data_IF_426888661582
#
_entry.id   IF_426888661582
#
_cell.length_a   1.000
_cell.length_b   1.000
_cell.length_c   1.000
_cell.angle_alpha   90.00
_cell.angle_beta   90.00
_cell.angle_gamma   90.00
#
_symmetry.space_group_name_H-M   'P 1'
#
loop_
_entity.id
_entity.type
_entity.pdbx_description
1 polymer ?
#
# COMPACT_ATOMS: atom_id res chain seq x y z
N UNK A 1 -1.75 11.52 -11.86
CA UNK A 1 -2.24 10.77 -10.61
C UNK A 1 -3.60 10.71 -10.40
N UNK A 2 -4.52 9.24 -9.91
CA UNK A 2 -5.72 9.24 -8.95
C UNK A 2 -5.50 7.80 -8.25
N UNK A 3 -6.19 8.04 -7.35
CA UNK A 3 -6.16 7.73 -6.05
C UNK A 3 -7.91 7.00 -5.80
N UNK A 4 -8.16 5.99 -5.51
CA UNK A 4 -9.24 4.97 -5.69
C UNK A 4 -9.17 4.21 -4.42
N UNK A 5 -10.37 4.47 -3.16
CA UNK A 5 -10.04 3.64 -2.20
C UNK A 5 -10.90 2.24 -2.53
N UNK A 6 -10.96 1.41 -1.98
CA UNK A 6 -11.52 0.01 -1.95
C UNK A 6 -13.04 -0.02 -2.43
N UNK A 7 -14.22 1.40 -2.25
CA UNK A 7 -15.12 1.48 -2.56
C UNK A 7 -15.29 2.02 -3.92
N UNK A 8 -14.19 2.53 -4.81
CA UNK A 8 -14.13 2.78 -5.91
C UNK A 8 -14.59 4.09 -6.06
N UNK A 9 -14.78 5.11 -4.48
CA UNK A 9 -14.84 6.48 -4.97
C UNK A 9 -13.20 7.22 -5.19
N UNK A 10 -13.26 8.20 -5.51
CA UNK A 10 -12.15 9.13 -6.14
C UNK A 10 -11.57 9.38 -4.59
N UNK A 11 -10.44 9.49 -4.30
CA UNK A 11 -9.95 9.90 -3.24
C UNK A 11 -8.48 10.97 -3.35
N UNK A 12 -8.28 10.78 -4.46
CA UNK A 12 -7.36 11.95 -4.92
C UNK A 12 -6.78 13.41 -4.39
N UNK A 13 -7.82 14.10 -3.87
CA UNK A 13 -7.53 15.35 -3.20
C UNK A 13 -7.46 15.27 -1.72
N UNK A 14 -7.59 14.07 -1.47
CA UNK A 14 -7.62 14.07 0.02
C UNK A 14 -6.36 13.55 0.39
N UNK A 15 -5.41 13.42 -0.18
CA UNK A 15 -3.92 12.68 -0.46
C UNK A 15 -3.15 13.08 -1.10
N UNK A 16 -3.30 14.65 -1.58
CA UNK A 16 -1.87 15.43 -2.73
C UNK A 16 -1.18 15.27 -2.59
N UNK A 17 -0.20 14.60 -1.31
CA UNK A 17 1.36 14.54 -1.66
C UNK A 17 1.43 12.88 -2.13
N UNK A 18 0.47 12.10 -2.35
CA UNK A 18 1.04 11.18 -2.92
C UNK A 18 1.21 11.25 -4.43
N UNK A 19 0.90 12.60 -4.98
CA UNK A 19 1.66 12.92 -6.32
C UNK A 19 2.63 12.50 -6.21
N UNK A 20 3.45 12.56 -5.13
CA UNK A 20 4.92 12.37 -5.36
C UNK A 20 5.55 10.93 -5.64
N UNK A 21 4.32 9.64 -5.37
CA UNK A 21 4.69 8.76 -6.24
C UNK A 21 5.07 8.15 -7.31
N UNK A 22 3.93 8.99 -8.31
CA UNK A 22 4.12 9.04 -9.75
C UNK A 22 5.80 9.44 -10.07
N UNK A 23 6.49 10.34 -9.07
CA UNK A 23 8.43 10.63 -9.79
C UNK A 23 9.08 9.17 -9.06
N UNK A 24 8.74 8.60 -7.63
CA UNK A 24 9.26 7.25 -7.29
C UNK A 24 9.00 6.33 -8.47
N UNK A 25 7.72 5.74 -9.45
CA UNK A 25 7.92 4.78 -10.47
C UNK A 25 8.43 5.37 -11.58
N UNK A 26 9.37 6.38 -11.60
CA UNK A 26 9.37 6.92 -12.71
C UNK A 26 8.81 7.51 -13.95
N UNK A 27 7.41 8.17 -13.83
CA UNK A 27 6.81 8.51 -14.55
C UNK A 27 6.33 7.71 -15.22
N UNK A 28 6.30 5.61 -15.06
CA UNK A 28 5.64 5.31 -15.68
C UNK A 28 4.09 5.03 -15.53
N UNK A 29 3.32 4.62 -16.38
CA UNK A 29 1.92 4.53 -16.43
C UNK A 29 1.73 3.26 -15.77
N UNK A 30 0.87 3.03 -14.33
CA UNK A 30 1.11 2.07 -13.18
C UNK A 30 -0.24 2.31 -12.84
N UNK A 31 -0.92 0.50 -12.52
CA UNK A 31 -1.67 0.64 -10.91
C UNK A 31 -1.28 0.01 -9.55
N UNK A 32 -1.18 0.69 -8.85
CA UNK A 32 -0.69 0.00 -8.01
C UNK A 32 -1.34 -0.34 -6.78
N UNK A 33 -1.23 -1.59 -6.10
CA UNK A 33 -2.60 -2.25 -5.07
C UNK A 33 -1.74 -1.85 -3.31
N UNK A 34 -2.10 -1.50 -2.59
CA UNK A 34 -1.64 -0.86 -1.21
C UNK A 34 -2.16 -0.08 -0.39
N UNK A 35 -2.03 0.95 0.57
CA UNK A 35 -2.67 0.74 1.91
C UNK A 35 -2.06 2.30 2.01
N UNK A 36 -2.88 3.50 2.46
CA UNK A 36 -2.33 4.59 2.71
C UNK A 36 -2.76 4.84 4.30
N UNK A 37 -1.78 5.04 4.80
CA UNK A 37 -1.29 4.84 6.05
C UNK A 37 -0.82 6.54 6.75
N UNK A 38 -1.62 7.12 7.98
CA UNK A 38 -0.63 8.23 8.64
C UNK A 38 0.20 7.60 9.40
N UNK A 39 1.34 8.55 9.01
CA UNK A 39 2.61 8.12 10.31
C UNK A 39 2.63 8.68 11.54
N UNK A 40 3.00 7.88 12.72
CA UNK A 40 3.53 8.78 13.63
C UNK A 40 5.03 9.69 14.15
N UNK A 41 5.22 9.96 14.98
CA UNK A 41 6.87 10.74 14.67
C UNK A 41 8.34 9.60 14.69
N UNK A 42 7.10 8.08 15.23
CA UNK A 42 8.39 7.37 14.71
C UNK A 42 8.23 7.15 13.43
N UNK A 43 7.41 7.38 12.85
CA UNK A 43 7.25 6.53 11.34
C UNK A 43 6.13 5.65 11.13
N UNK A 44 5.93 4.98 12.70
CA UNK A 44 4.81 3.85 12.56
C UNK A 44 3.34 4.33 12.17
N UNK A 45 2.59 3.29 11.08
CA UNK A 45 1.30 3.17 10.76
C UNK A 45 0.18 3.77 12.06
N UNK A 46 -0.14 4.44 11.93
CA UNK A 46 -1.25 4.47 12.95
C UNK A 46 -3.17 4.97 12.50
N UNK A 47 -3.53 3.78 12.59
CA UNK A 47 -4.57 4.43 11.96
C UNK A 47 -5.98 5.64 13.02
N UNK A 48 -5.71 5.70 13.89
CA UNK A 48 -6.33 6.77 14.81
C UNK A 48 -5.63 8.13 14.42
N UNK A 49 -4.60 8.22 13.97
CA UNK A 49 -4.63 9.49 13.03
C UNK A 49 -4.90 9.47 11.72
N UNK A 50 -4.92 8.62 10.72
CA UNK A 50 -5.55 8.82 9.79
C UNK A 50 -6.98 8.95 9.61
N UNK A 51 -7.66 8.63 10.89
CA UNK A 51 -9.27 9.19 10.96
C UNK A 51 -9.44 10.36 11.21
N UNK A 52 -8.20 11.09 11.17
CA UNK A 52 -8.16 12.81 11.65
C UNK A 52 -8.52 13.66 10.10
N UNK A 53 -7.95 13.00 9.33
CA UNK A 53 -8.22 12.67 7.33
C UNK A 53 -9.34 12.60 6.70
N UNK A 54 -9.11 10.55 6.97
CA UNK A 54 -10.34 10.28 5.98
C UNK A 54 -11.14 9.67 6.75
N UNK A 55 -12.69 9.05 6.87
CA UNK A 55 -13.37 9.93 5.70
C UNK A 55 -13.71 11.40 5.80
N UNK A 56 -13.39 11.82 6.49
CA UNK A 56 -14.21 12.86 6.94
C UNK A 56 -13.97 14.01 6.02
N UNK A 57 -12.31 14.28 5.25
CA UNK A 57 -11.82 15.56 5.18
C UNK A 57 -11.22 15.10 3.55
N UNK A 58 -12.49 15.77 2.51
CA UNK A 58 -12.13 15.27 1.20
C UNK A 58 -11.09 16.46 0.78
N UNK A 59 -10.87 17.13 1.19
CA UNK A 59 -9.74 18.13 1.01
C UNK A 59 -9.11 18.89 1.63
N UNK A 60 -8.26 18.24 2.75
CA UNK A 60 -7.39 18.93 3.49
C UNK A 60 -6.94 19.69 3.83
N UNK A 61 -6.88 21.21 4.43
CA UNK A 61 -6.14 22.11 4.43
C UNK A 61 -4.64 21.97 4.50
N UNK A 62 -3.65 22.82 4.03
CA UNK A 62 -2.13 22.28 4.23
C UNK A 62 -1.74 22.52 5.62
N UNK A 63 -2.44 22.98 6.40
CA UNK A 63 -2.17 22.51 7.55
C UNK A 63 -2.55 21.13 8.49
N UNK A 64 -3.69 20.63 8.78
CA UNK A 64 -3.71 19.30 8.42
C UNK A 64 -2.96 18.13 7.61
N UNK A 65 -2.57 18.57 6.48
CA UNK A 65 -2.03 17.79 5.63
C UNK A 65 -0.55 17.89 6.35
N UNK A 66 0.10 18.57 7.12
CA UNK A 66 1.38 18.50 7.69
C UNK A 66 1.43 18.09 8.87
N UNK A 67 0.05 18.20 9.78
CA UNK A 67 -0.05 17.38 10.75
C UNK A 67 -0.25 16.06 10.93
N UNK A 68 -0.53 14.99 9.44
CA UNK A 68 -1.14 14.30 9.92
C UNK A 68 -0.68 13.92 8.26
N UNK A 69 0.92 13.62 7.92
CA UNK A 69 1.67 13.16 6.89
C UNK A 69 0.98 11.82 6.70
N UNK A 70 0.90 11.33 5.02
CA UNK A 70 0.09 10.25 4.65
C UNK A 70 1.71 9.38 3.64
N UNK A 71 1.40 8.39 4.17
CA UNK A 71 2.36 7.28 3.09
C UNK A 71 1.85 6.14 2.54
N UNK A 72 1.91 5.79 1.29
CA UNK A 72 1.19 4.97 0.47
C UNK A 72 2.14 3.49 0.26
N UNK A 73 1.68 2.44 1.28
CA UNK A 73 2.24 1.29 1.22
C UNK A 73 2.00 0.42 0.21
N UNK A 74 2.67 0.17 -1.30
CA UNK A 74 2.50 -0.56 -2.05
C UNK A 74 2.91 -2.25 -2.32
N UNK A 75 2.13 -2.95 -2.26
CA UNK A 75 2.09 -4.12 -2.31
C UNK A 75 1.65 -5.12 -2.93
N UNK A 76 1.66 -4.67 -4.33
CA UNK A 76 1.07 -5.08 -5.11
C UNK A 76 1.15 -4.09 -6.71
N UNK A 77 1.56 -5.18 -8.04
CA UNK A 77 1.30 -4.34 -9.19
C UNK A 77 0.54 -4.92 -9.90
N UNK A 78 -0.72 -3.76 -10.66
CA UNK A 78 -1.91 -4.64 -11.29
C UNK A 78 -1.92 -4.16 -12.85
N UNK A 79 -1.17 -3.07 -13.47
CA UNK A 79 -0.62 -3.24 -14.48
C UNK A 79 0.73 -2.03 -14.94
N UNK A 80 0.90 -2.13 -15.82
CA UNK A 80 2.40 -1.58 -16.20
C UNK A 80 2.36 -1.61 -17.54
N UNK A 81 2.55 -0.25 -17.80
CA UNK A 81 2.42 1.16 -19.31
C UNK A 81 1.32 0.04 -20.12
N UNK A 82 -0.15 -0.12 -19.25
CA UNK A 82 -1.17 -0.67 -20.34
C UNK A 82 -1.70 -1.64 -20.34
N UNK A 83 -0.38 -3.05 -19.71
CA UNK A 83 -0.69 -4.02 -19.89
C UNK A 83 -1.09 -4.38 -17.86
N UNK A 84 -2.16 -5.47 -18.60
CA UNK A 84 -2.94 -5.97 -17.12
C UNK A 84 -2.13 -7.05 -16.88
N UNK A 85 -1.26 -7.15 -15.45
CA UNK A 85 -0.83 -8.19 -15.14
C UNK A 85 -1.70 -9.31 -13.94
N UNK A 86 -2.57 -8.84 -13.72
CA UNK A 86 -3.32 -9.42 -12.71
C UNK A 86 -3.50 -10.94 -12.75
N UNK A 87 -3.51 -11.23 -13.59
CA UNK A 87 -3.12 -12.73 -14.15
C UNK A 87 -1.84 -13.43 -13.98
N UNK A 88 -0.60 -12.54 -13.81
CA UNK A 88 0.39 -13.47 -13.43
C UNK A 88 0.74 -13.87 -12.15
N UNK A 89 1.39 -14.98 -11.50
CA UNK A 89 1.63 -15.37 -10.23
C UNK A 89 2.03 -13.92 -9.52
N UNK A 90 1.83 -13.90 -8.11
CA UNK A 90 1.91 -12.79 -6.54
C UNK A 90 3.96 -12.99 -7.06
N UNK A 91 4.50 -13.09 -7.13
CA UNK A 91 5.54 -13.87 -6.66
C UNK A 91 6.23 -12.82 -8.16
N UNK A 92 5.98 -12.66 -9.37
CA UNK A 92 6.39 -12.13 -9.97
C UNK A 92 5.55 -11.00 -10.60
N UNK A 93 4.75 -10.26 -10.03
CA UNK A 93 4.11 -9.48 -9.78
C UNK A 93 4.82 -8.58 -8.53
N UNK A 94 5.35 -8.90 -7.38
CA UNK A 94 5.89 -8.72 -6.27
C UNK A 94 7.59 -8.22 -6.72
N UNK A 95 8.09 -9.28 -7.34
CA UNK A 95 9.67 -8.96 -8.15
C UNK A 95 9.12 -7.33 -8.94
N UNK A 96 8.69 -7.61 -10.08
CA UNK A 96 8.56 -6.24 -10.67
C UNK A 96 8.27 -5.23 -9.49
N UNK A 97 7.56 -5.16 -8.73
CA UNK A 97 7.24 -3.85 -7.36
C UNK A 97 8.38 -3.93 -7.20
N UNK A 98 9.36 -4.45 -6.42
CA UNK A 98 11.12 -4.33 -6.07
C UNK A 98 11.78 -3.62 -6.96
N UNK A 99 11.71 -4.35 -7.82
CA UNK A 99 12.70 -3.82 -9.07
C UNK A 99 12.72 -2.43 -9.61
N UNK A 100 11.06 -1.50 -9.50
CA UNK A 100 10.75 -0.44 -9.75
C UNK A 100 10.60 0.68 -8.75
N UNK A 101 11.11 0.25 -7.42
CA UNK A 101 11.61 1.23 -6.03
C UNK A 101 12.81 1.33 -5.93
N UNK A 102 13.81 0.43 -6.74
CA UNK A 102 15.07 0.85 -6.72
C UNK A 102 16.02 1.90 -6.85
N UNK A 103 15.14 2.86 -7.90
CA UNK A 103 15.46 4.30 -8.28
C UNK A 103 15.54 5.23 -7.32
N UNK A 104 14.63 5.71 -6.32
CA UNK A 104 14.51 6.78 -5.82
C UNK A 104 13.73 6.32 -4.49
N UNK A 105 14.47 6.73 -3.45
CA UNK A 105 13.28 7.36 -1.83
C UNK A 105 12.61 8.25 -1.89
N UNK A 106 11.00 7.61 -1.86
CA UNK A 106 10.21 8.58 -2.00
C UNK A 106 10.06 8.64 -0.47
N UNK A 107 9.49 10.17 0.02
CA UNK A 107 8.60 9.97 1.24
C UNK A 107 6.93 9.33 1.17
N UNK A 108 6.71 9.30 0.34
CA UNK A 108 4.92 9.46 0.25
C UNK A 108 4.96 7.34 -0.47
N UNK A 109 6.14 6.98 -0.42
CA UNK A 109 5.76 5.43 -1.76
C UNK A 109 6.62 4.66 0.07
N UNK A 110 6.27 3.72 0.34
CA UNK A 110 7.29 2.65 0.49
C UNK A 110 7.06 0.83 0.09
N UNK A 111 7.64 -0.06 0.09
CA UNK A 111 7.19 -0.80 -0.67
C UNK A 111 7.81 -1.85 0.91
N UNK A 112 6.68 -2.43 1.67
CA UNK A 112 6.65 -3.07 2.92
C UNK A 112 7.66 -4.12 2.86
N UNK A 113 8.62 -4.63 3.35
CA UNK A 113 9.35 -6.08 3.12
C UNK A 113 8.56 -7.20 3.61
N UNK A 114 8.55 -8.03 2.44
CA UNK A 114 7.76 -9.19 2.63
C UNK A 114 8.56 -10.43 2.85
N UNK A 115 8.11 -12.02 3.50
CA UNK A 115 8.79 -12.69 4.49
C UNK A 115 8.41 -13.99 2.98
N UNK A 116 9.11 -15.05 2.56
CA UNK A 116 9.11 -16.51 2.02
C UNK A 116 9.24 -17.22 3.07
N UNK A 117 8.51 -18.88 3.25
CA UNK A 117 9.00 -19.66 3.96
C UNK A 117 9.06 -19.64 5.65
N UNK A 118 8.13 -18.72 6.04
CA UNK A 118 8.08 -18.36 7.30
C UNK A 118 6.81 -19.07 7.64
N UNK A 119 6.62 -19.66 8.86
CA UNK A 119 5.60 -19.88 9.51
C UNK A 119 4.67 -19.06 9.88
N UNK A 120 2.89 -18.54 9.74
CA UNK A 120 2.74 -17.64 9.65
C UNK A 120 2.33 -17.45 11.20
N UNK A 121 2.37 -18.59 12.68
CA UNK A 121 2.38 -18.35 13.85
C UNK A 121 3.41 -17.44 14.52
N UNK A 122 4.98 -17.79 13.82
CA UNK A 122 5.98 -16.71 14.11
C UNK A 122 5.78 -15.67 13.73
N UNK A 123 5.21 -15.14 12.27
CA UNK A 123 5.24 -13.89 12.03
C UNK A 123 4.31 -13.51 12.50
N UNK A 124 2.91 -13.88 13.07
CA UNK A 124 1.92 -13.31 14.23
C UNK A 124 2.36 -12.76 15.58
N UNK A 125 3.63 -13.78 16.19
CA UNK A 125 4.34 -13.53 17.25
C UNK A 125 4.51 -12.24 17.28
N UNK A 126 5.72 -12.01 16.01
CA UNK A 126 5.95 -10.99 16.23
C UNK A 126 5.64 -9.34 16.05
N UNK A 127 4.61 -9.78 15.06
CA UNK A 127 3.49 -8.94 14.79
C UNK A 127 2.97 -8.01 16.06
N UNK A 128 2.49 -9.11 17.24
CA UNK A 128 1.67 -9.26 18.43
C UNK A 128 3.18 -8.18 18.90
N UNK A 129 4.31 -8.85 18.94
CA UNK A 129 5.39 -8.14 19.99
C UNK A 129 5.59 -6.46 19.63
N UNK A 130 5.76 -6.10 18.05
CA UNK A 130 5.55 -5.37 17.61
C UNK A 130 4.48 -4.30 17.72
N UNK A 131 3.41 -4.59 17.81
CA UNK A 131 1.68 -3.70 18.20
C UNK A 131 1.44 -3.99 16.78
N UNK A 132 1.55 -4.58 15.67
CA UNK A 132 1.00 -4.52 14.82
C UNK A 132 -0.21 -5.04 14.38
N UNK A 133 -1.50 -4.61 13.16
CA UNK A 133 -2.17 -5.45 13.69
C UNK A 133 -2.85 -6.89 13.03
N UNK A 134 -1.77 -7.43 12.04
CA UNK A 134 -1.88 -8.74 11.99
C UNK A 134 -0.77 -8.89 10.74
N UNK A 135 -1.26 -10.20 10.40
CA UNK A 135 -0.53 -10.36 8.64
C UNK A 135 -1.42 -10.61 7.53
N UNK A 136 -1.27 -10.35 6.36
CA UNK A 136 -1.84 -10.91 4.84
C UNK A 136 -0.62 -11.76 4.44
N UNK A 137 -1.20 -13.43 3.96
CA UNK A 137 -0.78 -14.10 3.68
C UNK A 137 -1.40 -14.34 2.21
N UNK A 138 -0.27 -14.10 0.94
CA UNK A 138 -0.53 -14.05 -0.23
C UNK A 138 0.18 -15.31 -0.45
N UNK A 139 -1.02 -16.15 -1.64
CA UNK A 139 -0.38 -17.14 -2.54
C UNK A 139 0.84 -17.09 -3.55
N UNK A 140 1.65 -17.32 -3.73
CA UNK A 140 2.87 -16.97 -4.99
C UNK A 140 2.17 -17.35 -5.80
N UNK A 141 2.24 -18.25 -6.42
CA UNK A 141 1.75 -18.94 -7.72
C UNK A 141 0.00 -18.50 -7.85
N UNK A 142 -0.35 -17.67 -6.85
CA UNK A 142 -2.04 -16.67 -7.41
C UNK A 142 -1.95 -15.63 -8.02
N UNK A 143 -2.78 -15.79 -8.92
CA UNK A 143 -3.31 -14.24 -9.59
C UNK A 143 -3.97 -13.70 -8.56
N UNK A 144 -4.80 -12.42 -8.98
CA UNK A 144 -4.63 -11.51 -7.89
C UNK A 144 -6.31 -11.81 -8.12
N UNK A 145 -6.83 -12.12 -7.16
CA UNK A 145 -8.19 -12.91 -6.31
C UNK A 145 -9.15 -11.77 -6.69
N UNK A 146 -10.18 -11.18 -7.18
CA UNK A 146 -11.07 -10.43 -7.14
C UNK A 146 -11.78 -10.40 -5.90
N UNK A 147 -11.18 -8.85 -5.76
CA UNK A 147 -11.59 -7.69 -4.61
C UNK A 147 -12.82 -8.26 -3.33
N UNK A 148 -12.64 -8.63 -2.84
CA UNK A 148 -13.82 -9.69 -1.68
C UNK A 148 -13.87 -10.56 -1.20
N UNK A 149 -12.75 -11.64 -1.64
CA UNK A 149 -12.79 -12.73 -0.99
C UNK A 149 -11.50 -13.29 -0.14
N UNK A 150 -12.38 -13.21 1.36
CA UNK A 150 -11.56 -13.61 2.33
C UNK A 150 -11.33 -15.38 2.73
N UNK A 151 -10.36 -15.73 2.10
CA UNK A 151 -10.14 -16.80 2.08
C UNK A 151 -9.36 -17.43 4.06
N UNK A 152 -11.21 -17.80 4.70
CA UNK A 152 -10.74 -17.96 5.86
C UNK A 152 -9.87 -19.17 6.20
N UNK A 153 -9.38 -19.88 7.17
CA UNK A 153 -8.86 -21.27 7.53
C UNK A 153 -9.78 -22.29 7.20
N UNK A 154 -9.57 -23.26 6.42
CA UNK A 154 -10.53 -24.62 6.53
C UNK A 154 -9.91 -25.13 8.09
#
# INVERSE_FOLDING_TARGET
MRVTSRNGADITETFPELSAVAAAVGGRRMVLDGEIVAVDEHGRPSFRRLQRRWPQQRRPGAQLVREVPTRFLAFDVMNIEGEDITHWPYRERRELLDTLMVMESSPALTVPRHWTDVAPADMLAICADQHHEGIVCKRLDGCVQQSGVRVGPD
#
